data_IF_610901762726
#
_entry.id   IF_610901762726
#
_cell.length_a   1.000
_cell.length_b   1.000
_cell.length_c   1.000
_cell.angle_alpha   90.00
_cell.angle_beta   90.00
_cell.angle_gamma   90.00
#
_symmetry.space_group_name_H-M   'P 1'
#
loop_
_entity.id
_entity.type
_entity.pdbx_description
1 polymer ?
#
# COMPACT_ATOMS: atom_id res chain seq x y z
N UNK A 1 39.09 -34.65 44.56
CA UNK A 1 38.76 -34.23 43.38
C UNK A 1 37.17 -34.32 43.17
N UNK A 2 36.16 -34.63 43.49
CA UNK A 2 34.54 -35.05 43.51
C UNK A 2 33.98 -33.79 43.75
N UNK A 3 34.34 -33.37 44.91
CA UNK A 3 33.09 -32.04 45.22
C UNK A 3 33.53 -30.96 44.21
N UNK A 4 34.95 -30.75 43.50
CA UNK A 4 35.09 -29.76 42.81
C UNK A 4 34.20 -30.00 41.49
N UNK A 5 33.93 -31.03 40.74
CA UNK A 5 33.33 -31.95 40.05
C UNK A 5 31.83 -31.27 39.97
N UNK A 6 31.31 -31.89 40.84
CA UNK A 6 29.82 -31.22 41.33
C UNK A 6 29.66 -30.23 41.30
N UNK A 7 30.75 -29.38 41.98
CA UNK A 7 30.26 -27.69 42.01
C UNK A 7 30.58 -27.01 40.20
N UNK A 8 31.14 -27.56 39.88
CA UNK A 8 31.35 -27.42 38.79
C UNK A 8 29.43 -27.57 37.37
N UNK A 9 29.41 -28.75 37.85
CA UNK A 9 28.22 -29.04 36.88
C UNK A 9 27.49 -28.50 37.78
N UNK A 10 26.64 -28.30 38.63
CA UNK A 10 26.05 -27.14 39.68
C UNK A 10 25.79 -25.85 38.68
N UNK A 11 27.07 -25.24 38.68
CA UNK A 11 27.23 -23.69 37.71
C UNK A 11 26.76 -24.03 36.78
N UNK A 12 26.95 -25.07 35.76
CA UNK A 12 26.66 -25.51 34.71
C UNK A 12 25.52 -25.71 34.49
N UNK A 13 24.33 -26.13 35.39
CA UNK A 13 23.21 -26.20 35.52
C UNK A 13 22.11 -25.09 35.56
N UNK A 14 22.94 -24.26 36.36
CA UNK A 14 22.15 -22.62 36.91
C UNK A 14 22.41 -21.85 35.57
N UNK A 15 23.69 -21.79 35.13
CA UNK A 15 23.44 -20.94 33.86
C UNK A 15 22.85 -21.43 32.35
N UNK A 16 22.58 -22.64 32.59
CA UNK A 16 21.60 -23.47 31.89
C UNK A 16 20.04 -22.64 32.06
N UNK A 17 20.12 -23.07 33.04
CA UNK A 17 18.43 -22.98 33.78
C UNK A 17 17.81 -20.97 33.58
N UNK A 18 18.54 -19.84 33.76
CA UNK A 18 18.99 -18.77 33.23
C UNK A 18 18.96 -18.56 31.88
N UNK A 19 19.13 -19.03 31.42
CA UNK A 19 19.32 -18.82 30.01
C UNK A 19 17.77 -19.27 29.30
N UNK A 20 17.21 -20.23 29.78
CA UNK A 20 16.32 -20.67 29.22
C UNK A 20 14.77 -19.80 29.88
N UNK A 21 14.84 -19.28 30.76
CA UNK A 21 14.17 -18.07 31.64
C UNK A 21 14.03 -17.53 31.05
N UNK A 22 15.26 -16.76 30.71
CA UNK A 22 15.62 -15.43 29.76
C UNK A 22 14.97 -15.85 28.26
N UNK A 23 14.96 -16.64 27.61
CA UNK A 23 14.37 -16.95 26.45
C UNK A 23 12.87 -16.94 26.86
N UNK A 24 12.42 -17.62 27.76
CA UNK A 24 10.93 -17.63 27.90
C UNK A 24 9.87 -16.49 28.22
N UNK A 25 10.62 -15.66 28.77
CA UNK A 25 10.49 -13.70 29.14
C UNK A 25 10.31 -13.62 27.87
N UNK A 26 11.36 -13.58 27.06
CA UNK A 26 11.30 -12.69 25.83
C UNK A 26 10.24 -13.24 24.49
N UNK A 27 10.22 -14.26 24.57
CA UNK A 27 8.90 -15.02 23.88
C UNK A 27 7.60 -14.81 24.31
N UNK A 28 7.64 -14.78 25.55
CA UNK A 28 5.90 -14.54 25.72
C UNK A 28 5.69 -12.82 25.33
N UNK A 29 6.73 -12.03 25.91
CA UNK A 29 6.74 -10.25 25.66
C UNK A 29 6.47 -9.89 23.75
N UNK A 30 7.38 -11.27 23.45
CA UNK A 30 7.48 -10.91 21.75
C UNK A 30 5.54 -11.38 21.53
N UNK A 31 4.94 -12.70 21.65
CA UNK A 31 3.91 -12.87 21.40
C UNK A 31 2.65 -12.25 21.89
N UNK A 32 2.97 -11.40 22.99
CA UNK A 32 2.06 -10.19 23.53
C UNK A 32 1.92 -9.33 22.47
N UNK A 33 3.08 -8.57 21.97
CA UNK A 33 3.43 -7.24 21.32
C UNK A 33 2.59 -7.93 19.68
N UNK A 34 2.90 -9.39 19.39
CA UNK A 34 2.57 -9.88 18.25
C UNK A 34 0.88 -9.30 18.04
N UNK A 35 0.22 -10.43 19.36
CA UNK A 35 -1.19 -10.60 19.28
C UNK A 35 -1.70 -9.11 19.23
N UNK A 36 -1.54 -7.80 20.29
CA UNK A 36 -1.33 -6.70 20.21
C UNK A 36 -1.80 -5.71 19.03
N UNK A 37 -0.64 -5.82 18.14
CA UNK A 37 -0.23 -5.95 16.29
C UNK A 37 -1.17 -6.28 15.67
N UNK A 38 -1.24 -7.66 15.92
CA UNK A 38 -2.69 -8.20 15.30
C UNK A 38 -3.98 -8.10 15.67
N UNK A 39 -4.35 -7.71 16.72
CA UNK A 39 -5.33 -7.09 17.20
C UNK A 39 -5.83 -5.75 16.51
N UNK A 40 -4.80 -4.95 16.64
CA UNK A 40 -4.92 -3.63 15.87
C UNK A 40 -5.13 -3.59 14.28
N UNK A 41 -4.94 -4.39 13.82
CA UNK A 41 -4.84 -4.58 12.15
C UNK A 41 -6.12 -5.37 11.57
N UNK A 42 -6.83 -6.18 13.28
CA UNK A 42 -7.89 -6.83 12.47
C UNK A 42 -9.35 -5.69 12.93
N UNK A 43 -8.62 -4.76 13.91
CA UNK A 43 -9.34 -3.82 14.08
C UNK A 43 -9.98 -2.29 12.80
N UNK A 44 -8.43 -2.08 12.45
CA UNK A 44 -8.47 -1.01 11.93
C UNK A 44 -7.72 -1.98 10.52
N UNK A 45 -8.43 -2.57 9.71
CA UNK A 45 -8.02 -3.20 8.37
C UNK A 45 -7.60 -2.03 7.56
N UNK A 46 -5.96 -1.96 6.61
CA UNK A 46 -5.74 -0.74 5.84
C UNK A 46 -5.99 -1.11 4.29
N UNK A 47 -6.33 -0.21 3.58
CA UNK A 47 -6.71 -0.74 2.19
C UNK A 47 -5.13 -0.13 1.33
N UNK A 48 -4.92 -0.97 -0.09
CA UNK A 48 -4.36 -0.44 -1.47
C UNK A 48 -4.81 -0.20 -2.15
N UNK A 49 -4.67 0.13 -2.72
CA UNK A 49 -5.12 0.90 -4.24
C UNK A 49 -3.98 0.77 -5.15
N UNK A 50 -4.58 0.11 -6.32
CA UNK A 50 -3.56 0.38 -7.59
C UNK A 50 -4.23 0.05 -8.58
N UNK A 51 -3.76 1.14 -9.72
CA UNK A 51 -4.00 0.87 -10.99
C UNK A 51 -3.30 0.30 -12.14
N UNK A 52 -3.92 -0.54 -12.68
CA UNK A 52 -3.67 -1.12 -14.16
C UNK A 52 -3.95 -0.11 -15.27
N UNK A 53 -2.78 0.75 -15.77
CA UNK A 53 -2.73 1.60 -16.85
C UNK A 53 -2.54 1.14 -18.29
N UNK A 54 -3.38 1.13 -19.48
CA UNK A 54 -2.90 0.94 -20.50
C UNK A 54 -1.64 0.81 -21.22
N UNK A 55 -1.12 2.18 -21.47
CA UNK A 55 -0.03 2.90 -21.42
C UNK A 55 0.81 3.28 -20.43
N UNK A 56 2.04 3.54 -20.75
CA UNK A 56 3.33 4.03 -20.02
C UNK A 56 3.62 5.18 -20.27
N UNK A 57 3.09 6.02 -21.41
CA UNK A 57 3.03 7.59 -22.26
C UNK A 57 1.94 7.53 -23.28
N UNK A 58 1.59 8.87 -23.31
CA UNK A 58 0.44 9.70 -24.17
C UNK A 58 0.90 10.39 -24.68
N UNK A 59 -0.25 10.61 -25.60
CA UNK A 59 -0.45 11.92 -26.89
C UNK A 59 -1.59 12.57 -25.86
N UNK A 60 -1.15 14.33 -26.21
CA UNK A 60 -2.87 14.93 -26.48
C UNK A 60 -3.80 14.60 -27.35
N UNK A 61 -5.11 14.01 -26.82
CA UNK A 61 -5.81 13.64 -27.71
C UNK A 61 -6.32 11.73 -27.43
N UNK A 62 -5.10 11.26 -26.74
CA UNK A 62 -5.21 9.99 -26.01
C UNK A 62 -6.35 9.59 -24.95
N UNK A 63 -6.88 8.97 -24.95
CA UNK A 63 -7.94 8.09 -24.13
C UNK A 63 -7.01 7.31 -22.72
N UNK A 64 -6.54 7.97 -21.50
CA UNK A 64 -5.74 6.97 -20.35
C UNK A 64 -7.06 5.75 -20.14
N UNK A 65 -6.98 4.50 -20.60
CA UNK A 65 -7.60 3.58 -19.86
C UNK A 65 -7.12 3.14 -18.85
N UNK A 66 -8.04 2.93 -18.05
CA UNK A 66 -7.21 2.08 -16.66
C UNK A 66 -8.30 1.35 -15.72
N UNK A 67 -7.99 0.11 -14.71
CA UNK A 67 -8.52 -1.11 -14.07
C UNK A 67 -7.72 -0.46 -13.06
N UNK A 68 -8.58 -0.45 -12.07
CA UNK A 68 -8.63 -0.17 -10.56
C UNK A 68 -8.64 -1.53 -9.74
N UNK A 69 -7.93 -1.61 -9.23
CA UNK A 69 -8.19 -2.72 -7.61
C UNK A 69 -7.87 -1.99 -6.38
N UNK A 70 -8.71 -2.36 -5.42
CA UNK A 70 -8.66 -2.28 -4.39
C UNK A 70 -8.48 -2.93 -3.28
N UNK A 71 -7.41 -3.43 -2.31
CA UNK A 71 -7.48 -4.41 -1.71
C UNK A 71 -6.64 -4.21 -0.46
N UNK A 72 -7.22 -5.04 0.66
CA UNK A 72 -6.74 -4.97 1.94
C UNK A 72 -5.35 -5.45 2.20
N UNK A 73 -4.62 -4.13 2.68
CA UNK A 73 -3.13 -4.28 3.03
C UNK A 73 -2.22 -5.71 3.19
N UNK A 74 -3.24 -6.05 4.59
CA UNK A 74 -2.47 -7.24 5.01
C UNK A 74 -2.59 -8.76 4.51
N UNK A 75 -3.50 -8.65 3.79
CA UNK A 75 -3.95 -10.29 2.89
C UNK A 75 -3.92 -10.06 1.66
N UNK A 76 -3.89 -8.62 0.89
CA UNK A 76 -4.06 -8.82 -0.32
C UNK A 76 -5.38 -8.92 -1.31
N UNK A 77 -6.38 -9.25 -0.31
CA UNK A 77 -8.03 -9.92 -0.72
C UNK A 77 -8.48 -8.15 -1.40
N UNK A 78 -9.88 -8.49 -1.98
CA UNK A 78 -10.58 -7.55 -2.63
C UNK A 78 -10.81 -7.19 -1.25
N UNK A 79 -10.99 -5.81 -1.08
CA UNK A 79 -11.14 -5.10 0.04
C UNK A 79 -12.76 -4.86 -0.49
N UNK A 80 -13.54 -5.21 1.02
CA UNK A 80 -15.14 -5.15 1.23
C UNK A 80 -15.49 -3.66 2.18
N UNK A 81 -14.22 -2.78 2.42
CA UNK A 81 -14.61 -1.91 3.23
C UNK A 81 -14.97 -0.35 2.45
N UNK A 82 -14.44 0.23 1.55
CA UNK A 82 -14.68 0.91 0.52
C UNK A 82 -15.41 0.36 -0.70
N UNK A 83 -16.82 1.12 -1.43
CA UNK A 83 -17.18 1.13 -2.47
C UNK A 83 -16.99 2.32 -3.82
N UNK A 84 -16.70 3.36 -2.90
CA UNK A 84 -16.18 4.71 -4.00
C UNK A 84 -14.27 4.41 -3.61
N UNK A 85 -13.89 4.70 -5.20
CA UNK A 85 -12.37 4.77 -5.31
C UNK A 85 -12.17 6.53 -6.13
N UNK A 86 -11.42 7.28 -5.42
CA UNK A 86 -11.12 8.27 -6.33
C UNK A 86 -10.23 8.60 -7.13
N UNK A 87 -9.99 8.75 -8.45
CA UNK A 87 -8.97 8.93 -9.07
C UNK A 87 -8.89 9.91 -9.86
N UNK A 88 -7.39 10.65 -9.60
CA UNK A 88 -7.36 12.22 -10.15
C UNK A 88 -6.19 12.53 -10.87
N UNK A 89 -6.33 13.18 -11.71
CA UNK A 89 -5.01 13.59 -13.13
C UNK A 89 -5.00 14.84 -12.76
N UNK A 90 -3.64 14.78 -12.15
CA UNK A 90 -3.11 16.07 -11.67
C UNK A 90 -2.06 16.99 -12.60
N UNK A 91 -2.12 18.11 -12.62
CA UNK A 91 -0.88 18.98 -13.82
C UNK A 91 0.60 18.67 -12.88
N UNK A 92 1.59 19.40 -13.90
CA UNK A 92 2.44 19.69 -13.08
C UNK A 92 2.85 19.99 -12.13
N UNK A 93 1.90 21.55 -11.77
CA UNK A 93 2.07 22.28 -10.73
C UNK A 93 1.09 21.48 -9.16
N UNK A 94 0.33 19.69 -9.19
CA UNK A 94 0.10 18.99 -8.65
C UNK A 94 -1.15 19.51 -8.48
N UNK A 95 -2.09 20.68 -9.31
CA UNK A 95 -3.39 20.93 -9.36
C UNK A 95 -4.46 19.49 -10.23
N UNK A 96 -5.62 19.34 -9.50
CA UNK A 96 -6.22 18.66 -10.00
C UNK A 96 -7.02 19.02 -11.44
N UNK A 97 -6.11 18.46 -12.57
CA UNK A 97 -7.13 18.48 -13.80
C UNK A 97 -8.40 18.21 -13.94
N UNK A 98 -8.34 16.86 -13.44
CA UNK A 98 -9.54 16.29 -13.52
C UNK A 98 -10.02 14.94 -12.24
N UNK A 99 -11.16 14.78 -11.90
CA UNK A 99 -11.40 14.24 -10.87
C UNK A 99 -12.30 13.17 -11.31
N UNK A 100 -12.64 11.92 -11.06
CA UNK A 100 -13.45 10.81 -11.24
C UNK A 100 -13.64 9.84 -10.21
N UNK A 101 -15.59 9.67 -9.64
CA UNK A 101 -15.59 8.73 -8.46
C UNK A 101 -15.85 7.28 -9.29
N UNK A 102 -15.25 6.40 -9.19
CA UNK A 102 -15.91 5.56 -9.74
C UNK A 102 -16.24 4.11 -8.74
N UNK A 103 -17.46 3.66 -9.26
CA UNK A 103 -17.94 2.37 -7.86
C UNK A 103 -17.16 1.17 -8.56
N UNK A 104 -16.40 0.84 -6.68
CA UNK A 104 -15.97 -0.67 -6.91
C UNK A 104 -17.14 -1.79 -6.51
N UNK A 105 -16.53 -2.92 -7.25
CA UNK A 105 -17.27 -3.62 -7.03
C UNK A 105 -16.30 -5.47 -7.43
N UNK A 106 -16.61 -5.60 -5.77
CA UNK A 106 -15.25 -6.91 -5.30
C UNK A 106 -14.31 -6.09 -5.09
N UNK A 107 -13.98 -5.09 -5.35
CA UNK A 107 -12.34 -4.83 -4.89
C UNK A 107 -12.01 -4.28 -6.25
N UNK A 108 -12.85 -4.54 -7.36
CA UNK A 108 -12.42 -3.70 -8.46
C UNK A 108 -13.13 -2.45 -9.70
N UNK A 109 -12.28 -1.45 -10.32
CA UNK A 109 -13.26 -0.75 -10.70
C UNK A 109 -12.36 -0.34 -12.24
N UNK A 110 -13.33 -0.09 -13.20
CA UNK A 110 -12.51 0.56 -14.65
C UNK A 110 -13.26 2.39 -14.83
N UNK A 111 -12.44 2.71 -15.35
CA UNK A 111 -12.80 4.23 -15.86
C UNK A 111 -11.19 4.73 -16.92
N UNK A 112 -12.10 6.03 -17.43
CA UNK A 112 -10.46 6.78 -18.54
C UNK A 112 -10.90 7.90 -18.23
N UNK A 113 -9.63 8.41 -18.40
CA UNK A 113 -9.78 10.14 -18.61
C UNK A 113 -9.40 10.46 -20.08
N UNK A 114 -9.92 11.44 -20.61
CA UNK A 114 -9.85 11.84 -21.94
C UNK A 114 -8.91 13.04 -21.86
N UNK A 115 -7.28 13.17 -22.87
CA UNK A 115 -6.27 13.92 -22.85
C UNK A 115 -6.73 15.25 -23.66
N UNK A 116 -7.40 15.62 -23.74
CA UNK A 116 -8.19 16.87 -24.19
C UNK A 116 -7.10 17.98 -24.62
N UNK A 117 -7.08 18.23 -25.61
CA UNK A 117 -6.46 19.41 -26.36
C UNK A 117 -6.16 20.82 -26.11
N UNK A 118 -6.86 20.86 -25.08
CA UNK A 118 -6.80 22.01 -23.21
C UNK A 118 -5.73 21.97 -22.74
N UNK A 119 -5.35 20.47 -22.52
CA UNK A 119 -3.83 20.09 -21.80
C UNK A 119 -2.73 20.22 -21.96
N UNK A 120 -1.66 20.64 -21.47
CA UNK A 120 -0.29 20.76 -21.89
C UNK A 120 0.25 19.51 -21.90
N UNK A 121 1.48 19.64 -22.99
CA UNK A 121 2.33 18.87 -22.68
C UNK A 121 3.25 18.81 -21.57
N UNK A 122 3.96 17.42 -20.98
CA UNK A 122 4.74 17.69 -19.94
C UNK A 122 4.62 16.40 -18.75
N UNK A 123 4.50 16.02 -17.61
CA UNK A 123 3.84 15.21 -16.56
C UNK A 123 2.63 15.27 -15.87
N UNK A 124 2.09 14.29 -15.98
CA UNK A 124 0.92 14.46 -15.25
C UNK A 124 1.10 12.99 -14.17
N UNK A 125 0.48 13.76 -13.23
CA UNK A 125 0.46 12.69 -11.56
C UNK A 125 -1.52 11.70 -11.92
N UNK A 126 -1.29 10.41 -12.28
CA UNK A 126 -2.46 10.11 -11.92
C UNK A 126 -2.41 9.31 -10.44
N UNK A 127 -3.32 9.72 -9.15
CA UNK A 127 -3.41 9.67 -7.98
C UNK A 127 -5.14 8.44 -7.63
N UNK A 128 -5.11 7.83 -7.06
CA UNK A 128 -6.05 7.09 -6.93
C UNK A 128 -6.31 6.30 -4.94
N UNK A 129 -7.23 6.67 -4.70
CA UNK A 129 -7.59 6.91 -3.37
C UNK A 129 -8.70 6.44 -2.67
N UNK A 130 -9.55 5.49 -1.72
CA UNK A 130 -10.62 5.68 -0.82
C UNK A 130 -10.80 6.16 0.22
N UNK A 131 -11.81 7.05 0.55
CA UNK A 131 -11.80 7.69 1.94
C UNK A 131 -11.24 7.03 3.12
N UNK A 132 -11.51 6.00 3.22
CA UNK A 132 -10.68 5.10 4.15
C UNK A 132 -9.29 5.19 4.39
N UNK A 133 -8.45 5.47 3.28
CA UNK A 133 -7.03 5.38 3.33
C UNK A 133 -6.72 6.67 3.21
N UNK A 134 -7.58 8.10 3.84
CA UNK A 134 -7.48 9.20 4.27
C UNK A 134 -6.40 9.23 5.74
N UNK A 135 -7.33 8.16 6.29
CA UNK A 135 -7.26 8.28 7.50
C UNK A 135 -5.85 7.74 7.93
N UNK A 136 -4.85 7.28 6.90
CA UNK A 136 -4.21 6.41 7.26
C UNK A 136 -2.97 7.47 6.38
N UNK A 137 -1.44 6.88 6.09
CA UNK A 137 -0.45 7.42 5.43
C UNK A 137 -0.66 7.06 4.10
N UNK A 138 -0.47 8.42 3.74
CA UNK A 138 -0.16 8.85 1.47
C UNK A 138 0.49 7.84 0.97
N UNK A 139 1.67 7.20 1.84
CA UNK A 139 2.00 6.04 0.98
C UNK A 139 0.93 4.87 0.72
N UNK A 140 0.01 5.15 0.90
CA UNK A 140 -1.04 3.46 0.51
C UNK A 140 -1.95 3.94 -0.44
N UNK A 141 -2.24 5.16 -1.43
CA UNK A 141 -2.67 5.80 -2.42
C UNK A 141 -1.66 5.38 -3.75
N UNK A 142 -2.50 4.80 -4.84
CA UNK A 142 -1.83 4.67 -6.21
C UNK A 142 -1.23 6.49 -6.49
N UNK A 143 0.06 6.17 -6.83
CA UNK A 143 0.53 7.64 -7.50
C UNK A 143 1.30 6.84 -8.87
N UNK A 144 0.91 7.51 -9.55
CA UNK A 144 1.99 7.26 -10.62
C UNK A 144 2.22 8.21 -12.12
N UNK A 145 3.46 8.96 -12.05
CA UNK A 145 3.91 9.81 -13.13
C UNK A 145 3.79 9.69 -14.57
N UNK A 146 3.11 9.71 -15.51
CA UNK A 146 2.93 10.11 -16.89
C UNK A 146 3.50 11.03 -17.65
N UNK A 147 4.11 10.65 -18.39
CA UNK A 147 4.79 11.50 -20.01
C UNK A 147 3.11 11.86 -20.66
N UNK A 148 2.87 13.07 -21.22
CA UNK A 148 1.53 13.64 -22.05
C UNK A 148 2.93 14.34 -22.83
N UNK A 149 2.36 14.26 -24.50
CA UNK A 149 3.73 15.01 -25.36
C UNK A 149 2.60 14.83 -26.39
N UNK A 150 2.76 16.20 -27.36
CA UNK A 150 2.01 16.43 -28.16
C UNK A 150 2.35 15.46 -29.44
N UNK A 151 1.30 15.37 -30.39
CA UNK A 151 1.64 14.31 -31.92
C UNK A 151 2.02 15.34 -32.43
N UNK A 152 3.49 15.25 -32.82
CA UNK A 152 3.50 16.36 -34.50
C UNK A 152 3.40 15.12 -35.58
N UNK A 153 1.93 15.48 -36.36
CA UNK A 153 1.81 14.21 -37.66
C UNK A 153 2.53 15.47 -38.27
N UNK A 154 3.60 14.92 -38.89
CA UNK A 154 4.59 15.57 -40.39
C UNK A 154 3.53 15.56 -41.08
N UNK A 155 2.24 16.60 -41.85
CA UNK A 155 1.56 16.83 -42.96
C UNK A 155 2.94 16.92 -44.00
#
# INVERSE_FOLDING_TARGET
MRIRSIIIIFCLLSSIAVQIHSQQVADSIFATYFARSQAYADAYPREKAYLHLDNTSYYIGDTIWYKAYVVTAEQNQPSPISTPLYVELLDQLGNTSERQIIQLRDGEGEGQFILTKALFSGFYEIRAYTKWMLAFSEKQYFSRTIPVSVSYTHL
#
